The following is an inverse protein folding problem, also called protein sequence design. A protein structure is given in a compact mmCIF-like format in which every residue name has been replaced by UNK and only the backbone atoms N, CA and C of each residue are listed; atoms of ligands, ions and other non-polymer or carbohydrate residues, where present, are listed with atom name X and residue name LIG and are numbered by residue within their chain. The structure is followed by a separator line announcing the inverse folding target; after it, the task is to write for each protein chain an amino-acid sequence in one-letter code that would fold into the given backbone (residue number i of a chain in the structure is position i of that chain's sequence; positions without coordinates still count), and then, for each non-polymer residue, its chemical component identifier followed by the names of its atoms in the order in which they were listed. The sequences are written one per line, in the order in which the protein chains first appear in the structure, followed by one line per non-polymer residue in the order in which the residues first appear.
data_IF_247096496677
#
_entry.id   IF_247096496677
#
_cell.length_a   1.000
_cell.length_b   1.000
_cell.length_c   1.000
_cell.angle_alpha   90.00
_cell.angle_beta   90.00
_cell.angle_gamma   90.00
#
_symmetry.space_group_name_H-M   'P 1'
#
loop_
_entity.id
_entity.type
_entity.pdbx_description
1 polymer ?
#
# COMPACT_ATOMS: atom_id res chain seq x y z
N UNK A 1 -9.11 -29.69 21.41
CA UNK A 1 -9.87 -29.12 21.98
C UNK A 1 -9.04 -27.65 21.93
N UNK A 2 -7.89 -27.87 23.30
CA UNK A 2 -6.91 -26.36 23.35
C UNK A 2 -6.43 -26.03 21.64
N UNK A 3 -6.51 -26.54 20.92
CA UNK A 3 -5.47 -26.52 19.75
C UNK A 3 -6.97 -25.24 18.65
N UNK A 4 -7.94 -26.39 18.96
CA UNK A 4 -9.00 -25.63 18.17
C UNK A 4 -9.72 -24.04 18.47
N UNK A 5 -9.54 -23.82 19.84
CA UNK A 5 -10.01 -23.01 20.21
C UNK A 5 -8.96 -22.17 20.47
N UNK A 6 -7.52 -22.06 20.44
CA UNK A 6 -6.96 -21.01 19.96
C UNK A 6 -6.70 -20.62 18.78
N UNK A 7 -7.08 -21.38 17.15
CA UNK A 7 -6.91 -20.98 15.96
C UNK A 7 -8.04 -20.20 15.72
N UNK A 8 -9.13 -21.04 16.54
CA UNK A 8 -10.92 -19.92 16.38
C UNK A 8 -10.57 -18.47 16.95
N UNK A 9 -9.78 -18.54 18.27
CA UNK A 9 -9.76 -16.94 18.52
C UNK A 9 -8.75 -16.28 17.55
N UNK A 10 -7.66 -16.92 17.23
CA UNK A 10 -6.93 -16.15 16.41
C UNK A 10 -7.51 -15.43 14.92
N UNK A 11 -8.32 -16.20 14.20
CA UNK A 11 -9.33 -15.88 13.30
C UNK A 11 -9.64 -14.92 13.63
N UNK A 12 -10.85 -14.57 14.70
CA UNK A 12 -12.15 -14.12 14.92
C UNK A 12 -11.07 -12.47 15.45
N UNK A 13 -9.98 -12.49 16.25
CA UNK A 13 -8.96 -11.51 16.32
C UNK A 13 -8.63 -10.79 14.71
N UNK A 14 -8.54 -11.61 14.29
CA UNK A 14 -8.30 -11.19 12.36
C UNK A 14 -9.49 -10.58 12.31
N UNK A 15 -10.66 -11.18 12.05
CA UNK A 15 -11.60 -10.57 11.63
C UNK A 15 -12.23 -9.08 12.41
N UNK A 16 -11.82 -8.83 13.74
CA UNK A 16 -12.92 -8.26 14.41
C UNK A 16 -11.54 -6.83 13.99
N UNK A 17 -10.18 -7.16 14.01
CA UNK A 17 -8.75 -6.51 13.29
C UNK A 17 -8.89 -6.05 11.70
N UNK A 18 -9.83 -6.77 11.07
CA UNK A 18 -10.22 -6.34 9.62
C UNK A 18 -11.86 -4.61 9.85
N UNK A 19 -12.41 -5.76 10.50
CA UNK A 19 -13.70 -4.62 10.63
C UNK A 19 -13.13 -3.37 10.85
N UNK A 20 -12.61 -3.10 11.94
CA UNK A 20 -11.49 -1.83 12.70
C UNK A 20 -10.97 -1.27 12.15
N UNK A 21 -10.03 -1.96 11.06
CA UNK A 21 -9.19 -1.27 9.90
C UNK A 21 -9.70 -0.81 8.51
N UNK A 22 -10.88 -0.99 8.50
CA UNK A 22 -11.76 -0.43 7.30
C UNK A 22 -12.27 1.11 8.15
N UNK A 23 -12.54 0.65 9.25
CA UNK A 23 -12.99 2.41 9.78
C UNK A 23 -12.16 3.16 9.60
N UNK A 24 -10.66 2.86 10.34
CA UNK A 24 -9.41 3.36 9.88
C UNK A 24 -9.54 4.25 8.44
N UNK A 25 -9.76 3.15 7.43
CA UNK A 25 -10.09 3.50 6.26
C UNK A 25 -10.36 4.75 5.93
N UNK A 26 -11.63 4.64 6.11
CA UNK A 26 -12.94 5.81 6.33
C UNK A 26 -12.27 6.90 7.01
N UNK A 27 -11.78 7.10 8.30
CA UNK A 27 -11.05 7.91 8.98
C UNK A 27 -9.70 8.68 7.73
N UNK A 28 -9.10 7.81 7.13
CA UNK A 28 -7.60 8.39 6.40
C UNK A 28 -8.76 9.09 5.35
N UNK A 29 -9.68 8.93 4.58
CA UNK A 29 -10.04 8.89 3.61
C UNK A 29 -11.07 10.55 3.66
N UNK A 30 -11.46 10.71 4.99
CA UNK A 30 -12.46 11.82 5.45
C UNK A 30 -11.69 12.44 6.04
N UNK A 31 -10.76 12.39 6.86
CA UNK A 31 -9.96 13.13 8.22
C UNK A 31 -8.74 13.62 7.37
N UNK A 32 -8.72 14.96 7.35
CA UNK A 32 -7.22 15.50 6.66
C UNK A 32 -6.21 15.40 7.45
N UNK A 33 -6.50 15.33 9.16
CA UNK A 33 -5.22 15.15 10.08
C UNK A 33 -4.93 13.58 10.45
N UNK A 34 -5.93 12.93 10.26
CA UNK A 34 -5.56 11.34 10.03
C UNK A 34 -4.73 11.02 8.80
N UNK A 35 -4.87 11.27 7.78
CA UNK A 35 -4.18 11.37 6.57
C UNK A 35 -3.02 11.56 6.80
N UNK A 36 -2.56 12.52 7.60
CA UNK A 36 -1.23 13.23 7.62
C UNK A 36 -0.42 12.39 8.34
N UNK A 37 -0.92 11.52 9.59
CA UNK A 37 -1.08 10.62 10.85
C UNK A 37 0.01 9.43 10.01
N UNK A 38 -1.01 8.85 8.85
CA UNK A 38 -0.91 7.76 8.30
C UNK A 38 -0.26 7.76 7.06
N UNK A 39 0.32 9.10 6.37
CA UNK A 39 0.51 9.01 5.60
C UNK A 39 2.10 8.20 5.12
N UNK A 40 2.38 7.71 3.88
CA UNK A 40 3.84 7.13 3.68
C UNK A 40 4.54 7.92 2.80
N UNK A 41 4.74 9.35 2.72
CA UNK A 41 5.44 9.77 1.95
C UNK A 41 6.53 10.98 2.85
N UNK A 42 7.80 11.42 2.45
CA UNK A 42 8.54 12.02 3.23
C UNK A 42 7.44 13.19 2.69
N UNK A 43 7.67 14.45 3.64
CA UNK A 43 7.19 15.70 3.78
C UNK A 43 8.93 16.00 4.05
N UNK A 44 9.21 16.89 2.87
CA UNK A 44 10.90 17.15 3.14
C UNK A 44 10.62 18.06 4.23
N UNK A 45 11.74 18.15 5.14
CA UNK A 45 12.06 18.56 6.21
C UNK A 45 12.21 20.15 5.63
N UNK A 46 11.13 20.97 6.42
CA UNK A 46 11.54 22.63 6.13
C UNK A 46 10.37 22.97 7.63
N UNK A 47 10.47 22.22 8.97
CA UNK A 47 10.25 22.60 10.00
C UNK A 47 11.24 23.14 10.79
N UNK A 48 12.43 23.38 10.92
CA UNK A 48 13.94 23.85 11.44
C UNK A 48 14.10 24.89 11.15
N UNK A 49 12.87 25.75 9.99
CA UNK A 49 13.56 26.62 9.65
C UNK A 49 12.40 28.10 9.46
N UNK A 50 11.68 27.82 10.56
CA UNK A 50 10.29 28.93 11.08
C UNK A 50 9.21 28.50 11.98
N UNK A 51 9.77 28.07 12.92
CA UNK A 51 9.34 28.28 14.68
C UNK A 51 9.04 29.60 14.77
N UNK A 52 8.23 30.27 14.62
CA UNK A 52 7.92 31.98 14.69
C UNK A 52 6.82 32.67 13.92
N UNK A 53 6.43 32.38 12.65
CA UNK A 53 5.93 33.55 12.09
C UNK A 53 4.47 32.58 11.30
N UNK A 54 4.50 31.42 10.94
CA UNK A 54 3.81 30.42 9.96
C UNK A 54 2.51 29.89 11.10
N UNK A 55 2.14 29.59 12.56
CA UNK A 55 1.30 29.17 13.31
C UNK A 55 0.26 29.83 13.02
N UNK A 56 0.30 31.29 12.69
CA UNK A 56 -1.26 31.85 13.15
C UNK A 56 -1.64 32.14 11.52
N UNK A 57 -1.21 31.84 10.74
CA UNK A 57 -2.15 31.73 8.94
C UNK A 57 -2.50 29.94 8.52
N UNK A 58 -1.54 29.35 9.25
CA UNK A 58 -1.84 27.84 8.94
C UNK A 58 -3.42 27.40 10.09
N UNK A 59 -3.40 28.29 11.12
CA UNK A 59 -4.98 27.69 12.01
C UNK A 59 -6.14 28.68 11.27
N UNK A 60 -5.65 29.82 10.65
CA UNK A 60 -6.77 30.26 9.99
C UNK A 60 -7.41 29.67 8.80
N UNK A 61 -6.74 28.50 8.02
CA UNK A 61 -6.71 28.16 6.78
C UNK A 61 -7.32 26.58 7.38
N UNK A 62 -6.54 26.30 8.36
CA UNK A 62 -7.52 25.21 9.14
C UNK A 62 -9.20 25.58 9.52
N UNK A 63 -9.30 26.56 10.12
CA UNK A 63 -10.57 26.39 10.55
C UNK A 63 -11.34 26.89 9.33
N UNK A 64 -11.28 27.40 8.06
CA UNK A 64 -12.15 27.53 7.13
C UNK A 64 -12.19 25.97 6.01
N UNK A 65 -10.94 25.26 6.21
CA UNK A 65 -11.13 23.72 5.94
C UNK A 65 -11.83 22.89 6.49
N UNK A 66 -12.01 23.41 7.86
CA UNK A 66 -13.07 22.51 9.16
C UNK A 66 -14.37 22.74 8.57
N UNK A 67 -14.45 23.82 8.12
CA UNK A 67 -16.11 23.98 7.66
C UNK A 67 -16.89 23.57 6.59
N UNK A 68 -15.84 22.72 5.63
CA UNK A 68 -16.54 22.32 4.15
C UNK A 68 -16.37 20.95 4.36
N UNK A 69 -17.14 20.06 5.15
CA UNK A 69 -17.38 18.63 5.31
C UNK A 69 -17.30 17.85 6.61
N UNK A 70 -17.40 18.38 6.90
CA UNK A 70 -18.08 17.32 8.65
C UNK A 70 -18.73 16.32 8.92
N UNK A 71 -19.57 15.82 7.60
CA UNK A 71 -19.91 14.65 7.90
C UNK A 71 -20.22 14.09 9.18
N UNK A 72 -20.96 13.58 10.08
CA UNK A 72 -21.48 13.30 11.31
C UNK A 72 -20.45 12.52 11.83
N UNK A 73 -19.55 11.51 10.91
CA UNK A 73 -18.81 10.43 10.94
C UNK A 73 -17.17 10.99 11.56
N UNK A 74 -16.98 12.61 11.37
CA UNK A 74 -15.63 13.14 11.55
C UNK A 74 -15.98 13.71 12.61
N UNK A 75 -17.12 14.28 13.27
CA UNK A 75 -17.08 14.76 14.37
C UNK A 75 -17.06 14.00 15.79
N UNK A 76 -17.53 12.95 16.02
CA UNK A 76 -17.18 11.82 16.92
C UNK A 76 -15.91 11.39 17.00
N UNK A 77 -14.72 11.42 15.68
CA UNK A 77 -13.55 10.96 15.83
C UNK A 77 -12.33 12.15 15.93
N UNK A 78 -12.66 13.18 15.84
CA UNK A 78 -11.71 14.50 15.80
C UNK A 78 -10.89 14.34 17.08
N UNK A 79 -11.69 14.21 18.44
CA UNK A 79 -11.20 14.37 19.62
C UNK A 79 -9.76 13.13 19.61
N UNK A 80 -10.30 11.47 19.60
CA UNK A 80 -9.07 10.71 19.30
C UNK A 80 -8.05 11.06 19.13
N UNK A 81 -8.61 11.66 16.93
CA UNK A 81 -7.54 11.68 16.39
C UNK A 81 -6.33 12.76 16.90
N UNK A 82 -6.83 13.75 17.24
CA UNK A 82 -6.37 14.49 17.88
C UNK A 82 -5.31 14.68 19.13
N UNK A 83 -6.01 13.20 19.88
CA UNK A 83 -5.25 12.89 21.06
C UNK A 83 -4.27 12.33 20.57
N UNK A 84 -4.60 11.22 19.23
CA UNK A 84 -3.41 10.62 18.65
C UNK A 84 -2.26 10.89 17.78
N UNK A 85 -2.47 12.27 17.18
CA UNK A 85 -1.66 12.85 16.88
C UNK A 85 -0.62 13.78 17.61
N UNK A 86 -1.43 14.41 18.83
CA UNK A 86 -0.41 14.90 20.29
C UNK A 86 0.45 13.51 21.37
N UNK A 87 0.10 12.38 20.86
CA UNK A 87 0.51 11.53 21.22
C UNK A 87 2.30 11.08 20.92
N UNK A 88 2.90 10.58 21.64
CA UNK A 88 4.33 10.04 21.75
C UNK A 88 4.22 8.95 20.37
N UNK A 89 3.23 8.42 20.28
CA UNK A 89 2.72 7.26 18.63
C UNK A 89 2.86 8.31 18.03
N UNK A 90 2.15 9.48 17.64
CA UNK A 90 1.82 10.50 16.62
C UNK A 90 3.39 11.77 16.40
N UNK A 91 4.22 11.71 17.36
CA UNK A 91 5.08 12.54 17.54
C UNK A 91 6.14 12.01 16.90
N UNK A 92 6.64 10.83 17.48
CA UNK A 92 7.77 9.85 17.33
C UNK A 92 7.86 9.69 15.88
N UNK A 93 9.07 9.55 15.15
CA UNK A 93 9.27 9.52 13.69
C UNK A 93 10.19 8.36 13.62
N UNK A 94 9.87 7.60 12.71
CA UNK A 94 11.26 6.78 12.33
C UNK A 94 11.59 6.71 11.02
N UNK A 95 12.76 6.36 10.43
CA UNK A 95 13.15 6.35 9.45
C UNK A 95 12.15 5.15 8.44
N UNK A 96 11.44 5.55 7.39
CA UNK A 96 11.51 4.30 6.21
C UNK A 96 11.44 3.42 6.32
N UNK A 97 12.74 3.17 6.05
CA UNK A 97 13.63 1.73 5.96
C UNK A 97 13.63 0.99 7.26
N UNK A 98 13.37 1.38 8.16
CA UNK A 98 12.94 0.59 9.65
C UNK A 98 12.02 0.50 9.75
N UNK A 99 11.15 1.32 9.06
CA UNK A 99 9.41 0.38 9.62
C UNK A 99 9.11 -0.58 8.85
N UNK A 100 9.30 -0.20 7.38
CA UNK A 100 9.42 -1.45 6.21
C UNK A 100 9.94 -2.64 6.68
N UNK A 101 10.88 -2.58 7.26
CA UNK A 101 11.95 -3.77 7.41
C UNK A 101 11.54 -4.53 8.91
N UNK A 102 10.89 -3.77 9.51
CA UNK A 102 10.02 -4.54 10.57
C UNK A 102 8.64 -4.86 10.39
N UNK A 103 8.28 -4.37 9.49
CA UNK A 103 6.58 -4.79 8.65
C UNK A 103 6.90 -6.47 8.31
N UNK A 104 7.92 -6.60 7.48
CA UNK A 104 8.91 -7.58 7.12
C UNK A 104 9.13 -9.01 7.76
N UNK A 105 10.09 -8.21 8.42
CA UNK A 105 10.31 -8.86 9.47
C UNK A 105 9.37 -9.85 10.55
N UNK A 106 8.60 -9.07 10.82
CA UNK A 106 7.10 -9.47 11.40
C UNK A 106 6.22 -10.66 10.86
N UNK A 107 6.08 -10.40 9.62
CA UNK A 107 5.40 -11.05 9.33
C UNK A 107 6.21 -12.34 8.80
N UNK A 108 7.30 -12.21 8.53
CA UNK A 108 8.30 -13.75 8.72
C UNK A 108 8.19 -14.38 10.48
N UNK A 109 8.35 -14.00 10.67
CA UNK A 109 8.10 -14.55 12.44
C UNK A 109 6.88 -14.75 12.58
N UNK A 110 5.84 -14.22 12.63
CA UNK A 110 4.98 -14.48 12.66
C UNK A 110 4.24 -16.13 11.86
N UNK A 111 4.39 -15.89 10.55
CA UNK A 111 4.33 -16.95 10.03
C UNK A 111 5.27 -18.09 10.36
N UNK A 112 6.46 -18.21 10.51
CA UNK A 112 7.30 -19.44 11.31
C UNK A 112 7.03 -19.53 12.25
N UNK A 113 6.09 -18.95 13.24
CA UNK A 113 5.70 -19.27 14.31
C UNK A 113 4.68 -20.26 14.21
N UNK A 114 3.44 -20.12 13.31
CA UNK A 114 2.44 -20.28 12.92
C UNK A 114 2.50 -21.61 12.27
N UNK A 115 3.55 -21.64 11.60
CA UNK A 115 4.14 -22.70 10.42
C UNK A 115 4.72 -23.71 11.72
N UNK A 116 5.51 -23.56 12.96
CA UNK A 116 6.21 -24.27 13.96
C UNK A 116 5.23 -24.94 14.80
N UNK A 117 4.02 -23.82 15.45
CA UNK A 117 3.13 -24.81 16.10
C UNK A 117 2.25 -25.99 15.50
N UNK A 118 2.16 -25.47 13.96
CA UNK A 118 1.63 -26.59 13.07
C UNK A 118 2.15 -27.80 13.14
N UNK A 119 3.61 -28.05 13.29
CA UNK A 119 4.38 -29.04 12.80
C UNK A 119 4.54 -29.69 13.67
N UNK A 120 4.39 -28.64 15.35
CA UNK A 120 4.54 -29.46 16.92
C UNK A 120 3.08 -30.45 17.18
N UNK A 121 2.12 -29.64 16.90
CA UNK A 121 0.37 -30.47 16.53
C UNK A 121 0.63 -31.94 15.56
N UNK A 122 1.11 -31.61 14.84
CA UNK A 122 0.50 -32.95 13.72
C UNK A 122 1.81 -33.99 14.19
N UNK A 123 2.85 -34.08 14.98
CA UNK A 123 3.81 -34.84 15.35
C UNK A 123 3.39 -35.26 16.76
N UNK A 124 2.54 -34.53 17.44
CA UNK A 124 1.90 -35.22 19.09
C UNK A 124 0.45 -35.90 18.45
N UNK A 125 0.02 -35.30 17.52
CA UNK A 125 -1.36 -35.96 17.27
C UNK A 125 -1.00 -37.58 16.55
N UNK A 126 0.20 -37.55 15.82
CA UNK A 126 0.95 -39.32 15.64
C UNK A 126 1.10 -40.23 16.94
N UNK A 127 1.64 -39.93 17.80
CA UNK A 127 2.23 -40.32 18.73
C UNK A 127 1.04 -41.05 19.48
N UNK A 128 0.29 -40.81 19.55
CA UNK A 128 -0.98 -40.95 20.60
C UNK A 128 -1.78 -42.38 19.97
N UNK A 129 -1.90 -42.45 18.72
CA UNK A 129 -2.92 -43.53 18.11
C UNK A 129 -2.10 -44.93 18.04
N UNK A 130 -2.58 -46.00 18.88
CA UNK A 130 -2.39 -47.10 18.22
C UNK A 130 -3.65 -47.65 16.96
N UNK A 131 -3.29 -48.14 16.34
CA UNK A 131 -3.77 -48.81 14.89
C UNK A 131 -5.19 -49.10 14.83
N UNK A 132 -6.22 -48.64 15.30
CA UNK A 132 -7.71 -49.22 15.21
C UNK A 132 -7.77 -49.73 13.56
N UNK A 133 -8.25 -50.69 13.01
CA UNK A 133 -8.46 -51.07 11.65
C UNK A 133 -9.23 -50.61 11.18
N UNK A 134 -10.24 -49.76 11.41
CA UNK A 134 -11.26 -49.25 10.86
C UNK A 134 -11.90 -48.14 10.40
N UNK A 135 -10.28 -47.21 10.27
CA UNK A 135 -10.31 -46.15 9.47
C UNK A 135 -10.18 -46.23 7.99
N UNK A 136 -11.45 -46.57 7.06
CA UNK A 136 -11.23 -46.48 5.83
C UNK A 136 -10.34 -45.24 4.97
N UNK A 137 -9.23 -45.61 3.83
CA UNK A 137 -8.74 -44.33 3.84
C UNK A 137 -9.48 -43.35 3.18
N UNK A 138 -10.01 -42.73 4.04
CA UNK A 138 -10.64 -40.96 3.00
C UNK A 138 -9.20 -40.22 2.54
N UNK A 139 -8.93 -39.56 1.43
CA UNK A 139 -7.67 -38.88 1.33
C UNK A 139 -8.11 -37.77 1.48
N UNK A 140 -8.08 -37.41 3.19
CA UNK A 140 -8.22 -35.55 3.46
C UNK A 140 -7.16 -35.06 2.39
N UNK A 141 -7.09 -34.03 2.20
CA UNK A 141 -5.88 -33.15 1.23
C UNK A 141 -4.86 -33.35 1.93
N UNK A 142 -3.83 -33.31 1.56
CA UNK A 142 -2.48 -34.01 2.17
C UNK A 142 -1.88 -32.49 2.41
N UNK A 143 -1.89 -32.59 3.91
CA UNK A 143 -1.41 -31.82 5.23
C UNK A 143 -0.34 -31.01 4.40
N UNK A 144 0.46 -30.71 3.66
CA UNK A 144 1.56 -29.70 3.41
C UNK A 144 0.86 -28.71 2.59
N UNK A 145 -0.65 -29.13 1.54
CA UNK A 145 -1.29 -27.89 0.90
C UNK A 145 -1.70 -27.09 1.43
N UNK A 146 -2.32 -27.26 2.99
CA UNK A 146 -2.89 -26.76 3.48
C UNK A 146 -2.36 -25.57 4.02
N UNK A 147 -1.02 -25.34 3.50
CA UNK A 147 0.01 -24.33 4.53
C UNK A 147 0.79 -23.60 3.12
N UNK A 148 -0.14 -23.68 1.55
CA UNK A 148 0.89 -23.16 0.59
C UNK A 148 0.56 -21.58 0.94
N UNK A 149 -0.60 -21.14 1.38
CA UNK A 149 -1.23 -19.60 1.65
C UNK A 149 -0.18 -18.93 2.54
N UNK A 150 0.05 -19.49 3.52
CA UNK A 150 1.21 -18.55 4.58
C UNK A 150 2.04 -19.33 3.83
N UNK A 151 2.87 -19.97 3.54
CA UNK A 151 4.27 -20.25 2.75
C UNK A 151 4.54 -19.29 1.40
N UNK A 152 3.22 -18.99 0.69
CA UNK A 152 3.42 -17.85 -0.35
C UNK A 152 3.33 -16.58 0.24
N UNK A 153 2.53 -16.21 1.13
CA UNK A 153 2.72 -15.01 2.77
C UNK A 153 4.03 -14.97 2.98
N UNK A 154 4.46 -15.99 3.32
CA UNK A 154 6.15 -15.61 3.91
C UNK A 154 7.30 -15.69 2.92
N UNK A 155 7.12 -15.97 1.57
CA UNK A 155 7.74 -15.79 0.48
C UNK A 155 7.48 -14.19 -0.06
N UNK A 156 6.65 -13.54 0.01
CA UNK A 156 6.53 -12.70 -0.33
C UNK A 156 7.04 -11.42 0.98
N UNK A 157 6.61 -11.58 1.92
CA UNK A 157 7.71 -10.80 3.43
C UNK A 157 8.71 -10.94 3.09
N UNK A 158 9.58 -12.17 2.74
CA UNK A 158 11.10 -12.39 2.54
C UNK A 158 11.73 -11.34 1.20
N UNK A 159 10.62 -11.37 0.14
CA UNK A 159 11.21 -10.63 -1.05
C UNK A 159 11.03 -9.47 -0.34
N UNK A 160 10.19 -8.94 -0.14
CA UNK A 160 9.85 -7.27 0.37
C UNK A 160 10.56 -6.71 1.10
N UNK A 161 11.36 -7.69 2.16
CA UNK A 161 12.10 -7.48 3.11
C UNK A 161 13.79 -7.17 1.90
N UNK A 162 14.35 -8.30 1.46
CA UNK A 162 15.24 -8.39 0.52
C UNK A 162 15.39 -7.00 -0.09
N UNK A 163 13.88 -6.77 -0.95
CA UNK A 163 13.63 -5.42 -2.13
C UNK A 163 14.00 -4.33 -0.84
N UNK A 164 13.39 -4.00 -0.02
CA UNK A 164 13.96 -2.97 1.28
C UNK A 164 15.36 -2.92 1.57
N UNK A 165 16.00 -4.16 1.68
CA UNK A 165 17.68 -4.07 2.13
C UNK A 165 18.61 -3.59 0.85
N UNK A 166 17.86 -4.58 -0.47
CA UNK A 166 18.62 -3.96 -1.63
C UNK A 166 18.33 -3.61 -2.83
N UNK A 167 17.36 -3.05 -3.12
CA UNK A 167 16.67 -2.41 -4.31
C UNK A 167 16.05 -1.21 -3.60
N UNK A 168 15.14 -1.24 -2.91
CA UNK A 168 14.67 -0.23 -2.37
C UNK A 168 15.78 1.30 -2.22
N UNK A 169 15.59 2.55 -2.22
CA UNK A 169 16.48 3.68 -2.10
C UNK A 169 14.99 4.91 -1.56
N UNK A 170 15.60 4.94 -0.21
CA UNK A 170 14.54 5.67 1.22
C UNK A 170 15.37 7.03 0.72
N UNK A 171 15.09 8.23 0.66
CA UNK A 171 15.50 9.31 1.28
C UNK A 171 16.16 9.47 2.20
N UNK A 172 17.27 10.68 2.60
CA UNK A 172 18.01 10.73 4.01
C UNK A 172 16.41 11.02 4.96
N UNK A 173 15.47 11.64 4.67
CA UNK A 173 14.61 12.57 5.57
C UNK A 173 13.22 11.55 5.15
N UNK A 174 13.31 10.84 4.74
CA UNK A 174 11.66 10.10 4.54
C UNK A 174 11.48 9.11 5.61
N UNK A 175 10.57 10.22 6.87
CA UNK A 175 10.31 9.13 7.78
C UNK A 175 8.67 9.21 7.82
N UNK A 176 8.17 7.72 9.03
CA UNK A 176 6.68 7.71 9.19
C UNK A 176 6.66 7.91 10.35
N UNK A 177 4.97 8.13 11.19
CA UNK A 177 4.97 8.20 12.55
C UNK A 177 5.02 6.67 13.34
N UNK A 178 5.27 6.88 14.36
CA UNK A 178 5.28 5.67 15.53
C UNK A 178 4.15 4.83 15.27
N UNK A 179 3.18 5.71 14.88
CA UNK A 179 1.26 4.67 15.21
C UNK A 179 1.56 3.95 13.42
N UNK A 180 2.23 4.78 12.22
CA UNK A 180 2.04 4.14 11.08
C UNK A 180 2.87 2.76 11.04
N UNK A 181 4.02 3.02 11.60
CA UNK A 181 5.36 1.61 12.06
C UNK A 181 4.28 0.76 12.69
N UNK A 182 3.78 1.02 13.98
CA UNK A 182 2.89 -0.21 14.95
C UNK A 182 1.60 -0.42 13.94
N UNK A 183 0.59 0.04 12.78
CA UNK A 183 -0.34 -0.17 12.22
C UNK A 183 0.31 -0.55 10.99
N UNK A 184 1.01 -0.63 10.81
CA UNK A 184 2.16 -1.55 9.40
C UNK A 184 2.58 -2.98 9.93
N UNK A 185 2.72 -2.81 11.63
CA UNK A 185 3.40 -3.95 11.63
C UNK A 185 2.23 -5.05 12.64
N UNK A 186 1.33 -4.61 13.20
CA UNK A 186 -0.35 -5.14 13.27
C UNK A 186 -0.45 -6.02 11.68
N UNK A 187 -0.64 -4.82 11.03
CA UNK A 187 -1.52 -5.46 9.26
C UNK A 187 -0.82 -6.94 8.83
N UNK A 188 0.72 -6.80 8.94
CA UNK A 188 1.59 -7.95 8.77
C UNK A 188 1.41 -9.42 10.01
N UNK A 189 0.98 -9.14 11.17
CA UNK A 189 0.61 -9.92 12.11
C UNK A 189 -0.64 -10.66 11.68
N UNK A 190 -1.74 -9.67 11.39
CA UNK A 190 -3.00 -10.35 11.17
C UNK A 190 -3.43 -11.43 9.94
N UNK A 191 -2.15 -10.74 8.71
CA UNK A 191 -1.83 -11.03 7.68
C UNK A 191 -1.17 -12.41 7.24
N UNK A 192 -0.69 -12.81 8.41
CA UNK A 192 -0.17 -14.06 8.21
C UNK A 192 -1.29 -14.68 8.90
N UNK A 193 -1.74 -14.16 10.42
CA UNK A 193 -3.20 -14.96 10.44
C UNK A 193 -3.76 -15.50 9.60
N UNK A 194 -4.47 -14.68 8.99
CA UNK A 194 -5.52 -14.14 7.73
C UNK A 194 -4.93 -15.36 6.61
N UNK A 195 -3.58 -15.50 6.55
CA UNK A 195 -3.38 -16.80 5.34
C UNK A 195 -3.11 -18.07 6.19
N UNK A 196 -3.23 -18.12 7.80
CA UNK A 196 -3.33 -19.16 7.89
C UNK A 196 -4.45 -20.37 7.76
N UNK A 197 -4.56 -21.38 6.73
CA UNK A 197 -5.12 -22.38 6.70
C UNK A 197 -6.56 -22.80 8.32
N UNK A 198 -7.19 -23.03 8.25
CA UNK A 198 -7.89 -23.93 9.66
C UNK A 198 -7.31 -25.42 9.79
N UNK A 199 -7.24 -25.70 10.66
CA UNK A 199 -6.70 -27.03 11.04
C UNK A 199 -7.43 -28.32 10.33
N UNK A 200 -7.02 -29.12 9.96
CA UNK A 200 -7.37 -30.63 9.15
C UNK A 200 -8.86 -31.43 9.76
N UNK A 201 -9.08 -30.66 10.99
CA UNK A 201 -10.51 -30.93 11.97
C UNK A 201 -11.38 -30.66 11.71
N UNK A 202 -11.38 -29.22 11.30
CA UNK A 202 -12.18 -28.34 10.89
C UNK A 202 -12.56 -28.07 9.60
N UNK A 203 -12.00 -28.67 8.56
CA UNK A 203 -12.21 -28.32 6.61
C UNK A 203 -13.45 -29.43 6.81
N UNK A 204 -14.85 -29.01 6.30
CA UNK A 204 -15.40 -29.67 5.82
C UNK A 204 -14.82 -30.36 4.48
N UNK A 205 -15.51 -32.05 4.21
CA UNK A 205 -14.89 -32.51 3.12
C UNK A 205 -14.51 -31.81 1.55
N UNK A 206 -13.05 -31.15 1.52
CA UNK A 206 -12.82 -30.61 -0.13
C UNK A 206 -13.43 -31.29 -1.16
N UNK A 207 -13.98 -31.13 -2.17
CA UNK A 207 -14.53 -31.39 -3.32
C UNK A 207 -13.84 -32.72 -3.84
N UNK A 208 -14.56 -33.46 -4.17
CA UNK A 208 -14.02 -34.93 -4.45
C UNK A 208 -13.07 -34.51 -5.42
N UNK A 209 -13.33 -33.61 -6.51
CA UNK A 209 -12.53 -33.67 -7.85
C UNK A 209 -11.22 -32.90 -7.65
N UNK A 210 -11.40 -31.89 -6.29
CA UNK A 210 -10.30 -31.82 -6.02
C UNK A 210 -9.12 -32.42 -4.70
N UNK A 211 -10.19 -33.87 -4.15
CA UNK A 211 -8.88 -35.01 -3.79
C UNK A 211 -8.24 -36.26 -4.51
N UNK A 212 -8.59 -35.58 -5.90
CA UNK A 212 -7.74 -35.99 -7.08
C UNK A 212 -6.20 -35.79 -6.66
N UNK A 213 -5.19 -36.45 -6.44
CA UNK A 213 -4.10 -35.82 -6.45
C UNK A 213 -3.38 -35.13 -7.10
N UNK A 214 -3.43 -35.48 -8.53
CA UNK A 214 -2.59 -34.48 -9.49
C UNK A 214 -3.72 -33.69 -9.82
N UNK A 215 -5.29 -33.47 -9.84
CA UNK A 215 -5.74 -32.12 -9.57
C UNK A 215 -5.19 -30.90 -9.26
N UNK A 216 -5.06 -31.31 -7.52
CA UNK A 216 -4.99 -30.79 -6.47
C UNK A 216 -3.76 -29.94 -6.54
N UNK A 217 -2.33 -30.71 -7.39
CA UNK A 217 -1.20 -30.55 -7.37
C UNK A 217 -1.11 -29.21 -8.62
N UNK A 218 -2.35 -29.77 -9.57
CA UNK A 218 -2.37 -28.50 -10.70
C UNK A 218 -3.43 -27.27 -9.87
N UNK A 219 -3.75 -27.10 -9.07
CA UNK A 219 -4.85 -26.11 -8.71
C UNK A 219 -3.47 -25.33 -8.35
N UNK A 220 -3.06 -25.97 -7.14
CA UNK A 220 -2.34 -25.27 -6.36
C UNK A 220 -0.63 -24.69 -6.51
N UNK A 221 -0.27 -25.37 -7.92
CA UNK A 221 0.72 -25.64 -8.50
C UNK A 221 0.61 -24.17 -9.58
N UNK A 222 -0.31 -24.13 -10.22
CA UNK A 222 -0.87 -23.38 -10.98
C UNK A 222 -1.41 -21.67 -9.36
N UNK A 223 -1.68 -21.73 -8.48
CA UNK A 223 -1.41 -20.51 -7.78
C UNK A 223 -0.49 -20.26 -7.14
N UNK A 224 0.57 -20.95 -6.96
CA UNK A 224 2.23 -20.83 -6.57
C UNK A 224 2.66 -20.37 -7.92
N UNK A 225 1.98 -20.71 -8.98
CA UNK A 225 3.19 -20.06 -10.15
C UNK A 225 2.69 -18.66 -10.74
N UNK A 226 1.51 -18.71 -10.27
CA UNK A 226 0.66 -17.28 -10.18
C UNK A 226 0.83 -16.06 -9.86
N UNK A 227 1.16 -16.32 -8.57
CA UNK A 227 1.59 -15.79 -6.73
C UNK A 227 2.76 -15.09 -7.42
N UNK A 228 3.91 -15.92 -7.81
CA UNK A 228 5.69 -15.83 -8.21
C UNK A 228 5.78 -15.14 -9.41
N UNK A 229 4.90 -15.48 -10.64
CA UNK A 229 5.11 -14.49 -11.43
C UNK A 229 4.39 -13.07 -11.13
N UNK A 230 3.47 -12.76 -10.34
CA UNK A 230 3.21 -11.11 -9.90
C UNK A 230 3.92 -10.74 -9.19
N UNK A 231 4.83 -11.70 -8.19
CA UNK A 231 5.82 -10.98 -7.18
C UNK A 231 7.43 -10.59 -8.38
N UNK A 232 7.03 -11.57 -9.20
CA UNK A 232 8.39 -11.19 -10.41
C UNK A 232 8.13 -10.17 -10.75
N UNK A 233 6.62 -9.57 -11.38
CA UNK A 233 6.55 -8.39 -12.26
C UNK A 233 6.75 -7.33 -11.00
N UNK A 234 5.67 -7.20 -9.54
CA UNK A 234 6.22 -6.31 -8.77
C UNK A 234 7.72 -5.71 -8.31
N UNK A 235 8.25 -6.86 -8.09
CA UNK A 235 9.95 -6.75 -8.41
C UNK A 235 10.67 -6.25 -9.14
N UNK A 236 10.20 -6.01 -10.47
CA UNK A 236 10.87 -5.31 -11.63
C UNK A 236 10.51 -4.07 -11.69
N UNK A 237 9.43 -3.79 -11.40
CA UNK A 237 8.27 -2.55 -11.03
C UNK A 237 9.25 -1.97 -10.01
N UNK A 238 9.40 -2.25 -8.97
CA UNK A 238 10.19 -1.70 -7.68
C UNK A 238 11.65 -1.14 -8.02
N UNK A 239 12.17 -2.15 -8.91
CA UNK A 239 13.84 -2.03 -9.56
C UNK A 239 13.74 -1.01 -10.72
N UNK A 240 12.94 -0.85 -11.72
CA UNK A 240 12.70 0.62 -12.41
C UNK A 240 12.52 1.62 -11.87
N UNK A 241 11.45 1.98 -10.59
CA UNK A 241 11.56 2.95 -9.61
C UNK A 241 12.70 3.15 -8.79
N UNK A 242 13.35 2.08 -8.20
CA UNK A 242 14.57 2.69 -7.76
C UNK A 242 15.66 3.06 -8.55
N UNK A 243 15.98 2.77 -9.89
CA UNK A 243 16.23 3.44 -11.34
C UNK A 243 16.37 4.58 -11.11
N UNK A 244 15.14 5.18 -11.42
CA UNK A 244 14.64 6.48 -11.67
C UNK A 244 15.22 7.24 -10.73
N UNK A 245 15.68 6.92 -9.64
CA UNK A 245 15.93 7.28 -7.97
C UNK A 245 17.62 7.29 -8.40
N UNK A 246 18.04 7.17 -9.13
CA UNK A 246 19.35 7.38 -9.30
C UNK A 246 19.62 8.29 -10.55
N UNK A 247 19.42 9.91 -10.18
CA UNK A 247 20.50 10.36 -10.99
C UNK A 247 21.63 10.55 -11.19
N UNK A 248 22.04 10.70 -12.12
CA UNK A 248 23.26 10.63 -12.80
C UNK A 248 24.03 11.90 -11.42
N UNK A 249 24.52 11.02 -10.98
CA UNK A 249 25.66 12.21 -10.10
C UNK A 249 26.12 13.21 -10.94
N UNK A 250 25.48 14.79 -10.96
CA UNK A 250 26.00 15.53 -11.81
C UNK A 250 27.82 15.77 -11.62
N UNK A 251 28.68 15.11 -12.60
CA UNK A 251 29.88 15.43 -12.49
C UNK A 251 29.90 16.69 -12.26
N UNK A 252 30.46 17.28 -11.45
CA UNK A 252 30.97 18.65 -10.33
C UNK A 252 32.33 18.87 -11.02
N UNK A 253 32.20 19.38 -12.15
CA UNK A 253 33.58 20.12 -12.14
C UNK A 253 33.09 20.94 -12.21
N UNK A 254 34.33 21.58 -10.77
CA UNK A 254 34.49 22.74 -9.52
C UNK A 254 34.48 24.10 -10.59
N UNK A 255 33.92 24.22 -11.49
CA UNK A 255 34.10 25.79 -11.83
C UNK A 255 32.91 26.07 -12.76
N UNK A 256 32.44 25.37 -13.34
CA UNK A 256 31.19 25.64 -14.76
C UNK A 256 30.10 25.46 -14.21
N UNK A 257 29.85 24.87 -13.49
CA UNK A 257 28.25 24.29 -12.47
C UNK A 257 27.97 25.87 -12.05
N UNK A 258 28.71 25.91 -11.33
CA UNK A 258 28.81 27.34 -10.29
C UNK A 258 27.70 28.75 -10.99
N UNK A 259 28.38 29.12 -12.14
CA UNK A 259 28.00 29.94 -12.71
C UNK A 259 26.54 29.66 -13.46
N UNK A 260 26.48 28.59 -14.41
CA UNK A 260 25.31 27.72 -14.85
C UNK A 260 24.37 27.45 -13.81
N UNK A 261 24.07 27.37 -12.37
CA UNK A 261 23.16 27.66 -11.34
C UNK A 261 22.74 28.86 -10.66
N UNK A 262 23.88 29.59 -10.79
CA UNK A 262 23.26 31.50 -10.65
C UNK A 262 22.31 31.59 -11.63
N UNK A 263 22.88 31.27 -13.14
CA UNK A 263 21.44 31.58 -14.14
C UNK A 263 20.11 31.08 -14.39
N UNK A 264 20.79 29.70 -13.94
CA UNK A 264 19.04 29.04 -13.63
C UNK A 264 18.10 29.39 -12.58
N UNK A 265 18.71 29.96 -11.28
CA UNK A 265 18.36 30.80 -10.36
C UNK A 265 17.63 32.04 -10.70
N UNK A 266 18.50 32.65 -11.63
CA UNK A 266 17.92 34.09 -12.25
C UNK A 266 16.82 33.97 -13.12
N UNK A 267 17.08 32.59 -14.08
CA UNK A 267 15.63 32.53 -14.69
C UNK A 267 14.05 32.17 -14.28
N UNK A 268 14.58 31.60 -12.78
CA UNK A 268 13.59 30.89 -12.08
C UNK A 268 12.93 32.09 -11.12
N UNK A 269 13.65 32.71 -11.10
CA UNK A 269 13.18 34.17 -10.49
C UNK A 269 12.12 35.08 -11.32
N UNK A 270 12.62 35.11 -12.52
CA UNK A 270 11.80 35.62 -13.60
C UNK A 270 10.63 34.24 -14.01
N UNK A 271 10.49 33.62 -14.49
CA UNK A 271 9.35 32.98 -14.19
C UNK A 271 8.14 33.21 -12.96
N UNK A 272 9.27 33.02 -11.99
CA UNK A 272 7.99 33.14 -10.53
C UNK A 272 7.28 35.00 -10.90
N UNK A 273 8.18 35.63 -10.85
CA UNK A 273 7.16 36.63 -11.16
C UNK A 273 6.51 37.33 -12.30
N UNK A 274 6.85 36.37 -13.42
CA UNK A 274 6.04 36.32 -14.59
C UNK A 274 5.04 35.71 -14.01
N UNK A 275 4.84 34.69 -13.84
CA UNK A 275 3.22 33.88 -13.03
C UNK A 275 2.87 34.53 -11.86
N UNK A 276 3.59 35.64 -11.09
CA UNK A 276 2.18 36.38 -9.85
C UNK A 276 2.29 37.33 -10.64
N UNK A 277 2.56 38.30 -12.04
CA UNK A 277 2.10 39.16 -12.59
C UNK A 277 0.81 38.80 -13.45
N UNK A 278 1.11 37.54 -14.22
CA UNK A 278 -0.13 36.82 -14.68
C UNK A 278 -1.52 36.85 -13.82
N UNK A 279 -0.98 36.44 -12.87
CA UNK A 279 -2.32 35.95 -11.88
C UNK A 279 -3.29 37.38 -11.22
N UNK A 280 -1.96 38.28 -11.27
CA UNK A 280 -2.51 39.55 -10.61
C UNK A 280 -3.84 40.19 -11.66
N UNK A 281 -2.90 40.08 -12.70
CA UNK A 281 -3.50 40.55 -14.06
C UNK A 281 -5.31 40.48 -14.43
N UNK A 282 -5.29 39.06 -14.19
CA UNK A 282 -6.27 38.05 -14.65
C UNK A 282 -7.90 37.86 -13.10
N UNK A 283 -7.28 39.02 -12.26
CA UNK A 283 -8.84 39.26 -11.32
C UNK A 283 -8.54 38.02 -9.99
N UNK A 284 -7.86 37.00 -10.57
CA UNK A 284 -8.09 35.74 -9.75
C UNK A 284 -8.02 35.98 -8.27
N UNK A 285 -8.92 35.59 -7.67
CA UNK A 285 -8.49 36.25 -5.83
C UNK A 285 -7.60 34.94 -5.49
N UNK A 286 -6.20 35.24 -4.73
CA UNK A 286 -5.72 33.90 -4.23
C UNK A 286 -5.71 32.98 -4.26
N UNK A 287 -7.21 32.28 -4.44
CA UNK A 287 -7.76 30.87 -4.66
C UNK A 287 -7.26 30.18 -5.61
N UNK A 288 -6.42 30.70 -6.37
CA UNK A 288 -5.80 29.48 -7.30
C UNK A 288 -4.35 29.33 -6.65
N UNK A 289 -4.52 28.12 -6.41
CA UNK A 289 -3.29 27.32 -5.63
C UNK A 289 -2.10 27.65 -5.77
N UNK A 290 -1.40 28.53 -5.04
CA UNK A 290 -0.48 28.98 -5.09
C UNK A 290 0.20 27.48 -5.24
N UNK A 291 0.94 26.79 -5.80
CA UNK A 291 1.94 25.41 -5.89
C UNK A 291 2.38 25.42 -4.44
N UNK A 292 2.16 25.05 -3.86
CA UNK A 292 2.96 24.45 -2.31
C UNK A 292 4.27 24.57 -2.12
N UNK A 293 5.28 25.62 -1.48
CA UNK A 293 6.43 25.32 -1.90
C UNK A 293 7.02 24.22 -1.60
N UNK A 294 6.14 22.89 -1.08
CA UNK A 294 6.68 21.53 -1.73
C UNK A 294 6.49 20.90 -3.12
N UNK A 295 6.03 22.08 -3.74
CA UNK A 295 6.14 21.62 -5.16
C UNK A 295 7.23 22.15 -5.99
N UNK A 296 7.93 23.00 -5.43
CA UNK A 296 9.48 23.85 -6.06
C UNK A 296 10.02 22.55 -6.11
N UNK A 297 10.64 22.65 -7.14
CA UNK A 297 11.66 21.21 -7.79
C UNK A 297 10.34 19.82 -8.02
N UNK A 298 9.67 19.53 -7.69
CA UNK A 298 9.35 18.21 -7.33
C UNK A 298 8.70 17.90 -9.51
N UNK A 299 8.24 19.17 -9.84
CA UNK A 299 8.16 18.74 -11.33
C UNK A 299 9.09 18.47 -12.00
N UNK A 300 10.40 19.08 -12.00
CA UNK A 300 12.12 18.69 -12.14
C UNK A 300 12.38 17.00 -11.66
N UNK A 301 12.36 16.95 -10.57
CA UNK A 301 12.86 15.79 -10.07
C UNK A 301 11.69 14.42 -10.07
N UNK A 302 10.88 14.25 -10.14
CA UNK A 302 9.92 13.14 -10.72
C UNK A 302 10.05 13.23 -11.85
N UNK A 303 10.20 11.97 -12.72
CA UNK A 303 9.81 11.70 -14.43
C UNK A 303 9.00 10.30 -13.85
N UNK A 304 7.59 9.99 -15.22
CA UNK A 304 6.72 8.78 -14.65
C UNK A 304 7.33 8.04 -15.51
N UNK A 305 7.71 6.71 -15.37
CA UNK A 305 8.37 5.62 -16.38
C UNK A 305 7.76 4.95 -17.34
N UNK A 306 7.11 5.59 -17.88
CA UNK A 306 6.03 5.70 -18.93
C UNK A 306 6.22 4.61 -19.93
N UNK A 307 7.85 5.03 -20.33
CA UNK A 307 8.15 4.27 -21.36
C UNK A 307 9.12 3.04 -21.15
N UNK A 308 8.93 3.16 -19.77
CA UNK A 308 10.35 1.82 -19.28
C UNK A 308 9.77 0.84 -19.11
N UNK A 309 8.21 0.48 -18.92
CA UNK A 309 7.80 -1.10 -18.84
C UNK A 309 6.36 -0.85 -19.72
N UNK A 310 5.84 -1.82 -20.25
CA UNK A 310 4.61 -1.97 -20.50
C UNK A 310 3.12 -2.05 -19.71
N UNK A 311 3.78 -2.10 -18.12
CA UNK A 311 2.95 -2.19 -17.16
C UNK A 311 2.96 -0.82 -16.60
N UNK A 312 3.52 0.31 -16.70
CA UNK A 312 3.70 1.40 -16.43
C UNK A 312 2.20 2.23 -17.65
N UNK A 313 2.33 1.92 -18.78
CA UNK A 313 1.44 2.23 -19.73
C UNK A 313 0.33 1.78 -19.78
N UNK A 314 -0.14 0.81 -18.64
CA UNK A 314 -1.69 0.16 -18.72
C UNK A 314 -2.14 0.59 -17.23
N UNK A 315 -1.54 0.87 -16.53
CA UNK A 315 -1.82 0.86 -14.99
C UNK A 315 -0.84 1.84 -13.91
N UNK A 316 -1.44 2.85 -13.42
CA UNK A 316 -0.72 4.02 -12.61
C UNK A 316 0.64 3.24 -11.77
N UNK A 317 0.04 2.43 -10.70
CA UNK A 317 1.10 1.64 -9.45
C UNK A 317 0.51 0.52 -9.70
N UNK A 318 1.45 -0.54 -11.26
CA UNK A 318 1.94 -1.42 -11.19
C UNK A 318 1.78 -2.67 -10.38
N UNK A 319 3.02 -2.34 -9.33
CA UNK A 319 3.26 -3.13 -8.24
C UNK A 319 1.61 -3.17 -6.88
N UNK A 320 1.02 -2.43 -6.99
CA UNK A 320 0.09 -2.02 -6.01
C UNK A 320 -0.93 -3.07 -6.31
N UNK A 321 -1.02 -3.26 -7.86
CA UNK A 321 -2.07 -4.24 -8.62
C UNK A 321 -1.71 -5.33 -8.38
N UNK A 322 -0.20 -5.63 -8.78
CA UNK A 322 0.44 -7.31 -8.10
C UNK A 322 0.31 -7.27 -7.08
N UNK A 323 0.18 -6.73 -5.84
CA UNK A 323 0.32 -6.86 -4.56
C UNK A 323 -1.12 -7.71 -4.03
N UNK A 324 -2.17 -6.68 -4.70
CA UNK A 324 -3.61 -7.28 -4.51
C UNK A 324 -3.67 -8.54 -5.16
N UNK A 325 -3.47 -8.76 -6.12
CA UNK A 325 -3.53 -9.83 -6.94
C UNK A 325 -2.93 -11.30 -6.02
N UNK A 326 -1.80 -10.90 -5.76
CA UNK A 326 -1.12 -12.29 -4.72
C UNK A 326 -2.12 -12.25 -3.52
N UNK A 327 -2.85 -11.51 -3.27
CA UNK A 327 -3.41 -11.78 -1.52
C UNK A 327 -4.62 -12.22 -2.26
N UNK A 328 -5.56 -12.03 -3.17
CA UNK A 328 -6.39 -12.67 -4.15
C UNK A 328 -5.95 -14.16 -4.41
N UNK A 329 -5.02 -14.70 -4.60
CA UNK A 329 -4.93 -15.72 -4.83
C UNK A 329 -4.98 -16.70 -3.97
N UNK A 330 -3.93 -15.98 -2.65
CA UNK A 330 -3.96 -16.55 -1.64
C UNK A 330 -5.97 -16.81 -0.74
N UNK A 331 -6.71 -16.03 -1.36
CA UNK A 331 -7.47 -15.97 -0.67
C UNK A 331 -8.50 -17.14 -1.61
N UNK A 332 -8.42 -17.02 -2.82
CA UNK A 332 -8.54 -18.16 -3.96
C UNK A 332 -8.94 -19.32 -3.40
N UNK A 333 -7.19 -20.00 -2.96
CA UNK A 333 -6.37 -21.04 -2.47
C UNK A 333 -7.32 -21.55 -1.18
N UNK A 334 -7.14 -20.52 -0.58
CA UNK A 334 -8.20 -21.00 1.36
C UNK A 334 -9.87 -21.27 0.65
N UNK A 335 -10.52 -19.97 -0.43
CA UNK A 335 -11.18 -20.68 -0.71
C UNK A 335 -11.80 -21.74 -1.25
N UNK A 336 -11.10 -22.65 -1.94
CA UNK A 336 -10.91 -23.98 -2.71
C UNK A 336 -10.81 -25.06 -1.46
N UNK A 337 -9.79 -24.53 -0.13
CA UNK A 337 -9.75 -25.38 0.42
C UNK A 337 -11.34 -26.02 1.35
N UNK A 338 -12.16 -24.84 1.68
CA UNK A 338 -13.34 -24.46 1.96
C UNK A 338 -14.55 -24.83 1.66
N UNK A 339 -14.51 -25.08 -0.20
CA UNK A 339 -15.87 -25.18 -0.94
C UNK A 339 -15.92 -26.26 -0.82
N UNK A 340 -17.47 -26.66 0.01
CA UNK A 340 -18.45 -27.94 -0.06
C UNK A 340 -18.51 -28.70 -1.27
N UNK A 341 -18.39 -30.50 -1.20
CA UNK A 341 -19.07 -30.98 -2.52
C UNK A 341 -20.11 -30.62 -3.09
N UNK A 342 -20.53 -30.40 -3.98
CA UNK A 342 -21.86 -30.15 -4.62
C UNK A 342 -22.80 -31.28 -4.55
N UNK A 343 -22.35 -32.59 -4.26
CA UNK A 343 -23.13 -33.91 -4.22
C UNK A 343 -23.50 -34.31 -3.04
N UNK A 344 -23.21 -33.78 -1.98
CA UNK A 344 -23.34 -33.93 -0.35
C UNK A 344 -24.62 -33.36 0.16
N UNK A 345 -25.81 -33.95 0.04
CA UNK A 345 -26.41 -33.55 0.47
C UNK A 345 -26.47 -33.06 1.92
N UNK A 346 -27.56 -31.62 1.85
CA UNK A 346 -27.56 -30.84 3.19
C UNK A 346 -27.77 -31.73 4.61
N UNK A 347 -28.28 -32.93 4.66
CA UNK A 347 -28.61 -33.81 5.43
C UNK A 347 -27.09 -33.96 6.17
N UNK A 348 -26.26 -34.60 5.74
CA UNK A 348 -24.81 -35.06 6.47
C UNK A 348 -24.27 -33.76 7.07
N UNK A 349 -24.49 -32.80 7.05
CA UNK A 349 -24.07 -31.74 7.91
C UNK A 349 -24.63 -31.27 8.83
N UNK A 350 -25.66 -31.73 9.28
CA UNK A 350 -26.70 -32.17 10.15
C UNK A 350 -26.39 -33.28 10.94
N UNK A 351 -25.99 -34.16 10.25
CA UNK A 351 -25.86 -35.61 10.51
C UNK A 351 -24.67 -35.78 11.42
N UNK A 352 -23.83 -34.96 11.04
CA UNK A 352 -22.09 -34.69 11.83
C UNK A 352 -22.44 -33.34 12.48
N UNK A 353 -22.87 -32.30 12.15
CA UNK A 353 -23.00 -32.07 14.02
C UNK A 353 -24.18 -32.47 14.83
N UNK A 354 -25.08 -33.48 14.66
CA UNK A 354 -25.84 -34.00 15.37
C UNK A 354 -25.11 -35.28 16.10
N UNK A 355 -23.71 -36.23 15.66
CA UNK A 355 -23.42 -37.24 16.00
C UNK A 355 -21.82 -36.20 16.67
N UNK A 356 -21.46 -34.76 16.81
CA UNK A 356 -20.33 -34.10 17.68
C UNK A 356 -21.42 -33.86 18.92
N UNK A 357 -22.62 -33.50 18.81
CA UNK A 357 -23.55 -33.38 19.66
C UNK A 357 -23.57 -34.39 20.76
N UNK A 358 -23.80 -35.64 20.25
CA UNK A 358 -24.16 -36.57 20.69
C UNK A 358 -22.76 -37.25 22.09
N UNK A 359 -21.79 -36.97 21.21
CA UNK A 359 -20.36 -36.70 22.12
C UNK A 359 -20.00 -35.25 22.86
N UNK A 360 -20.89 -34.36 22.55
CA UNK A 360 -21.07 -33.45 23.79
C UNK A 360 -21.83 -33.51 25.04
N UNK A 361 -23.14 -34.25 25.18
CA UNK A 361 -23.97 -34.44 25.64
C UNK A 361 -23.35 -35.50 26.81
N UNK A 362 -22.26 -36.77 26.18
CA UNK A 362 -21.95 -37.43 27.02
C UNK A 362 -20.22 -37.00 27.70
N UNK A 363 -20.00 -35.48 27.29
CA UNK A 363 -19.07 -34.75 28.09
C UNK A 363 -19.12 -33.73 29.32
N UNK A 364 -20.53 -33.38 29.12
CA UNK A 364 -21.14 -32.14 29.86
C UNK A 364 -20.46 -30.79 29.29
N UNK A 365 -19.99 -30.37 28.12
CA UNK A 365 -19.69 -29.36 27.38
C UNK A 365 -20.70 -28.89 26.63
N UNK A 366 -20.25 -27.34 27.01
CA UNK A 366 -21.06 -26.46 26.27
C UNK A 366 -21.24 -26.39 24.69
N UNK A 367 -22.66 -26.33 24.94
CA UNK A 367 -23.03 -26.83 23.01
C UNK A 367 -22.45 -25.20 21.98
N UNK A 368 -22.52 -24.45 22.74
CA UNK A 368 -21.83 -23.31 22.07
C UNK A 368 -20.32 -23.48 21.14
N UNK A 369 -19.45 -24.44 21.45
CA UNK A 369 -18.08 -24.37 21.28
C UNK A 369 -18.15 -25.47 19.76
N UNK A 370 -19.47 -26.32 19.72
CA UNK A 370 -19.55 -27.26 18.57
C UNK A 370 -19.80 -26.25 17.49
N UNK A 371 -21.20 -25.41 17.63
CA UNK A 371 -21.47 -24.59 16.58
C UNK A 371 -20.64 -23.29 16.24
N UNK A 372 -19.69 -23.13 16.71
CA UNK A 372 -18.88 -22.38 16.21
C UNK A 372 -17.36 -22.91 15.52
N UNK A 373 -17.01 -23.83 16.42
CA UNK A 373 -15.75 -24.86 15.55
C UNK A 373 -16.22 -25.44 14.29
N UNK A 374 -17.43 -25.75 14.22
CA UNK A 374 -18.42 -26.15 12.38
C UNK A 374 -18.06 -24.86 11.14
N UNK A 375 -17.62 -23.54 11.90
CA UNK A 375 -17.61 -22.39 10.87
C UNK A 375 -16.44 -21.53 11.03
N UNK A 376 -15.36 -22.26 11.52
CA UNK A 376 -14.21 -21.80 11.44
C UNK A 376 -13.27 -21.65 10.08
N UNK A 377 -13.64 -22.96 9.28
CA UNK A 377 -12.73 -22.58 7.89
C UNK A 377 -13.43 -21.42 7.02
N UNK A 378 -14.72 -21.33 6.87
CA UNK A 378 -15.45 -19.57 6.33
C UNK A 378 -14.84 -18.71 7.33
N UNK A 379 -14.90 -18.93 8.62
CA UNK A 379 -13.93 -17.11 9.50
C UNK A 379 -12.29 -17.16 8.46
N UNK A 380 -11.67 -18.56 8.49
CA UNK A 380 -10.24 -18.16 7.68
C UNK A 380 -11.04 -17.32 6.56
N UNK A 381 -11.31 -18.18 5.21
CA UNK A 381 -11.34 -17.53 4.12
C UNK A 381 -11.91 -15.94 4.44
N UNK A 382 -13.03 -15.84 5.09
CA UNK A 382 -13.21 -14.15 5.73
C UNK A 382 -11.98 -13.29 6.10
N UNK A 383 -10.89 -13.70 7.02
CA UNK A 383 -10.40 -13.17 7.25
C UNK A 383 -9.13 -12.91 6.05
N UNK A 384 -8.88 -13.94 5.38
CA UNK A 384 -7.35 -13.71 3.89
C UNK A 384 -8.56 -12.34 3.25
N UNK A 385 -10.49 -12.36 2.66
CA UNK A 385 -10.91 -11.87 2.10
C UNK A 385 -10.56 -10.46 2.93
N UNK A 386 -10.64 -10.44 4.17
CA UNK A 386 -11.13 -8.83 4.64
C UNK A 386 -9.04 -8.29 4.50
N UNK A 387 -8.09 -9.27 4.34
CA UNK A 387 -7.21 -8.68 4.41
C UNK A 387 -7.20 -8.45 2.58
N UNK A 388 -7.63 -8.58 1.64
CA UNK A 388 -7.56 -8.34 0.37
C UNK A 388 -8.22 -7.09 -0.03
N UNK A 389 -9.59 -7.22 0.64
CA UNK A 389 -10.28 -6.09 0.76
C UNK A 389 -9.85 -4.73 1.35
N UNK A 390 -8.91 -4.92 2.51
CA UNK A 390 -8.14 -3.88 3.26
C UNK A 390 -7.36 -3.39 2.54
N UNK A 391 -6.55 -4.57 1.67
CA UNK A 391 -5.33 -3.88 0.69
C UNK A 391 -5.41 -3.15 -0.53
N UNK A 392 -6.75 -3.62 -1.31
CA UNK A 392 -7.33 -3.43 -2.12
C UNK A 392 -7.65 -1.74 -2.01
N UNK A 393 -8.33 -1.09 -0.85
CA UNK A 393 -9.10 0.06 -0.62
C UNK A 393 -8.11 0.66 -0.07
N UNK A 394 -6.99 0.11 0.59
CA UNK A 394 -5.91 1.25 1.32
C UNK A 394 -4.99 1.87 -0.47
N UNK A 395 -4.43 0.77 -0.97
CA UNK A 395 -4.00 1.06 -2.51
C UNK A 395 -4.32 1.80 -3.51
N UNK A 396 -5.82 1.33 -3.07
CA UNK A 396 -6.48 2.38 -4.26
C UNK A 396 -6.59 4.13 -4.06
N UNK A 397 -6.66 4.26 -2.53
CA UNK A 397 -6.63 5.85 -1.59
C UNK A 397 -5.37 6.25 -2.21
N UNK A 398 -3.93 5.30 -2.04
CA UNK A 398 -2.99 5.85 -2.03
C UNK A 398 -2.59 5.99 -3.32
N UNK A 399 -3.08 5.25 -4.15
CA UNK A 399 -2.56 5.65 -5.81
C UNK A 399 -3.74 6.35 -6.53
N UNK A 400 -4.71 7.06 -5.60
CA UNK A 400 -5.54 8.35 -5.96
C UNK A 400 -4.82 9.33 -5.59
N UNK A 401 -4.12 8.99 -4.29
CA UNK A 401 -2.81 10.37 -4.06
C UNK A 401 -2.13 10.01 -4.61
N UNK A 402 -1.30 9.59 -5.40
CA UNK A 402 -0.72 9.44 -6.50
C UNK A 402 -0.89 10.17 -7.83
N UNK A 403 -1.94 10.20 -8.35
CA UNK A 403 -2.64 10.61 -9.10
C UNK A 403 -3.00 11.81 -9.56
N UNK A 404 -3.26 12.61 -7.96
CA UNK A 404 -3.56 14.19 -7.83
C UNK A 404 -2.61 14.71 -7.92
N UNK A 405 -1.02 14.05 -7.14
CA UNK A 405 0.30 14.30 -7.25
C UNK A 405 0.66 14.65 -8.74
N UNK A 406 0.55 13.30 -10.01
CA UNK A 406 1.04 13.36 -10.71
C UNK A 406 0.34 15.20 -11.98
N UNK A 407 -1.16 14.93 -11.60
CA UNK A 407 -2.06 15.59 -12.19
C UNK A 407 -1.03 17.15 -12.05
N UNK A 408 -1.00 17.50 -10.30
CA UNK A 408 -0.40 18.24 -9.89
C UNK A 408 1.02 19.02 -10.29
N UNK A 409 1.75 17.83 -10.98
CA UNK A 409 2.96 18.21 -11.41
C UNK A 409 2.80 18.72 -12.99
N UNK A 410 1.96 18.25 -13.77
CA UNK A 410 1.90 18.40 -14.85
C UNK A 410 1.17 19.93 -14.69
N UNK A 411 0.09 20.12 -14.13
CA UNK A 411 -0.58 21.37 -14.48
C UNK A 411 0.34 22.86 -13.85
N UNK A 412 1.73 22.47 -13.13
CA UNK A 412 2.82 23.39 -12.52
C UNK A 412 3.88 23.42 -13.85
N UNK A 413 4.08 22.16 -14.75
CA UNK A 413 4.82 22.18 -15.57
C UNK A 413 4.23 22.83 -16.96
N UNK A 414 3.04 22.79 -16.83
CA UNK A 414 2.10 23.86 -18.02
C UNK A 414 2.27 25.47 -17.15
N UNK A 415 1.78 25.87 -16.61
CA UNK A 415 2.20 26.91 -16.11
C UNK A 415 3.23 27.24 -16.06
N UNK A 416 4.72 26.72 -15.87
CA UNK A 416 5.93 27.17 -16.10
C UNK A 416 6.76 27.08 -17.36
N UNK A 417 5.84 26.37 -18.08
CA UNK A 417 5.94 26.45 -19.72
C UNK A 417 5.36 27.58 -20.55
N UNK A 418 4.35 27.73 -20.26
CA UNK A 418 3.96 29.12 -20.31
C UNK A 418 4.66 30.48 -19.99
N UNK A 419 4.67 30.16 -19.27
CA UNK A 419 5.84 31.31 -18.69
C UNK A 419 7.27 31.60 -19.69
N UNK A 420 7.42 30.62 -19.74
CA UNK A 420 9.06 30.30 -20.16
C UNK A 420 8.51 30.57 -21.29
N UNK A 421 7.51 30.04 -22.09
CA UNK A 421 7.26 30.39 -23.61
C UNK A 421 7.15 32.00 -24.15
N UNK A 422 6.48 32.73 -23.33
CA UNK A 422 5.84 34.20 -23.37
C UNK A 422 7.28 34.40 -23.07
N UNK A 423 8.30 34.62 -22.01
CA UNK A 423 9.30 34.94 -21.86
C UNK A 423 10.24 34.98 -22.98
N UNK A 424 10.38 34.13 -23.66
CA UNK A 424 11.29 34.02 -25.03
C UNK A 424 10.52 34.38 -26.19
N UNK A 425 9.46 34.93 -26.23
CA UNK A 425 8.62 35.39 -27.36
C UNK A 425 8.73 36.65 -27.29
N UNK A 426 8.70 37.24 -25.72
CA UNK A 426 9.27 38.67 -25.75
C UNK A 426 10.28 39.29 -25.93
N UNK A 427 11.65 38.40 -25.76
CA UNK A 427 12.63 38.59 -26.01
C UNK A 427 13.19 38.89 -27.60
N UNK A 428 12.29 37.59 -28.14
CA UNK A 428 12.67 37.47 -29.77
C UNK A 428 11.99 38.47 -30.23
N UNK A 429 10.60 39.24 -29.37
CA UNK A 429 10.12 40.59 -30.06
C UNK A 429 11.07 41.70 -29.72
N UNK A 430 11.78 41.79 -28.93
CA UNK A 430 12.85 43.01 -28.40
C UNK A 430 14.01 43.50 -29.90
N UNK A 431 13.54 44.98 -30.27
CA UNK A 431 14.52 45.69 -31.14
C UNK A 431 15.84 45.41 -31.21
N UNK A 432 16.76 45.60 -31.98
CA UNK A 432 18.13 45.11 -31.76
C UNK A 432 18.74 46.42 -31.30
N UNK A 433 17.97 47.51 -31.29
CA UNK A 433 18.63 48.60 -30.95
C UNK A 433 18.26 49.58 -29.45
N UNK A 434 17.22 49.13 -28.44
CA UNK A 434 16.56 49.39 -27.38
C UNK A 434 17.54 49.22 -26.30
N UNK A 435 18.37 50.12 -25.27
CA UNK A 435 19.51 49.51 -24.47
C UNK A 435 18.77 48.75 -23.35
N UNK A 436 17.38 47.76 -23.38
CA UNK A 436 17.14 47.10 -22.39
C UNK A 436 17.93 46.04 -23.04
N UNK A 437 19.33 45.25 -21.49
CA UNK A 437 19.65 44.26 -21.54
C UNK A 437 19.17 43.35 -22.01
N UNK A 438 19.26 42.83 -23.43
CA UNK A 438 18.61 41.30 -23.85
C UNK A 438 19.07 40.01 -22.64
N UNK A 439 18.61 38.95 -22.64
CA UNK A 439 18.88 38.12 -22.52
C UNK A 439 19.90 36.90 -23.25
N UNK A 440 21.22 37.01 -22.01
CA UNK A 440 22.42 36.13 -22.73
C UNK A 440 21.61 34.82 -23.22
N UNK A 441 22.46 34.63 -24.55
CA UNK A 441 21.88 33.64 -25.63
C UNK A 441 22.18 32.02 -24.44
N UNK A 442 22.79 32.35 -23.90
CA UNK A 442 23.38 31.17 -22.86
C UNK A 442 21.68 30.46 -21.96
N UNK A 443 20.99 31.66 -21.64
CA UNK A 443 20.09 31.69 -20.75
C UNK A 443 18.18 31.29 -21.67
N UNK A 444 18.89 31.77 -22.81
CA UNK A 444 17.60 31.61 -24.36
C UNK A 444 18.47 30.22 -24.56
N UNK A 445 19.08 29.55 -24.36
CA UNK A 445 19.62 27.94 -24.87
C UNK A 445 18.39 27.10 -23.39
N UNK A 446 19.16 27.67 -22.24
CA UNK A 446 18.56 26.86 -21.46
C UNK A 446 17.08 26.70 -21.12
N UNK A 447 16.39 27.66 -21.11
CA UNK A 447 14.98 28.22 -21.26
C UNK A 447 14.69 26.80 -22.49
N UNK A 448 15.23 27.65 -23.87
CA UNK A 448 14.94 26.11 -24.68
C UNK A 448 14.61 24.88 -24.77
N UNK A 449 16.01 24.03 -23.81
CA UNK A 449 16.44 23.08 -23.50
C UNK A 449 15.09 22.80 -22.30
N UNK A 450 14.98 23.63 -21.40
CA UNK A 450 13.69 22.95 -20.56
C UNK A 450 12.55 23.25 -21.28
N UNK A 451 11.85 23.78 -21.65
CA UNK A 451 10.63 23.35 -23.36
C UNK A 451 10.52 22.31 -23.17
N UNK A 452 11.99 21.77 -24.05
CA UNK A 452 11.97 20.29 -24.20
C UNK A 452 11.87 19.07 -23.88
N UNK A 453 12.70 19.61 -22.39
CA UNK A 453 12.94 18.59 -21.21
C UNK A 453 12.06 18.62 -20.31
N UNK A 454 12.37 18.85 -19.28
CA UNK A 454 11.69 19.37 -17.70
C UNK A 454 10.67 19.95 -17.69
N UNK A 455 9.37 20.29 -18.80
CA UNK A 455 8.37 20.92 -18.98
C UNK A 455 7.43 20.43 -19.85
N UNK A 456 8.14 19.16 -20.33
CA UNK A 456 6.75 17.75 -21.18
C UNK A 456 6.09 17.73 -20.04
N UNK A 457 4.61 17.08 -19.92
CA UNK A 457 3.57 16.73 -19.61
C UNK A 457 3.82 14.93 -19.48
N UNK A 458 4.01 14.51 -17.99
CA UNK A 458 3.68 13.16 -18.02
C UNK A 458 1.89 12.69 -18.77
N UNK A 459 2.63 10.93 -19.70
CA UNK A 459 1.44 10.87 -19.93
C UNK A 459 1.38 9.67 -18.81
N UNK A 460 -0.20 9.72 -17.96
CA UNK A 460 -0.71 9.04 -17.12
C UNK A 460 -1.51 7.97 -17.77
N UNK A 461 -1.45 6.83 -17.26
CA UNK A 461 -2.54 5.78 -18.13
C UNK A 461 -3.90 5.91 -17.31
N UNK A 462 -4.88 5.52 -18.13
CA UNK A 462 -6.21 5.88 -17.37
C UNK A 462 -6.53 5.45 -16.21
N UNK A 463 -6.04 4.07 -15.79
CA UNK A 463 -6.19 2.67 -15.14
C UNK A 463 -5.47 3.30 -13.79
N UNK A 464 -6.74 3.37 -12.50
CA UNK A 464 -5.89 3.46 -11.14
C UNK A 464 -6.29 1.63 -10.77
N UNK A 465 -5.35 1.30 -9.61
CA UNK A 465 -5.77 0.32 -8.61
C UNK A 465 -7.03 -0.52 -8.57
N UNK A 466 -8.27 0.14 -8.58
CA UNK A 466 -9.50 0.43 -8.47
C UNK A 466 -10.26 1.58 -8.96
N UNK A 467 -11.12 1.33 -10.42
CA UNK A 467 -11.59 2.83 -11.19
C UNK A 467 -12.22 3.68 -10.40
N UNK A 468 -13.18 3.30 -9.29
CA UNK A 468 -14.05 3.48 -7.89
C UNK A 468 -13.38 4.73 -7.08
N UNK A 469 -12.81 5.34 -6.41
CA UNK A 469 -11.58 6.16 -6.26
C UNK A 469 -11.03 7.66 -6.57
N UNK A 470 -12.15 8.00 -6.49
CA UNK A 470 -10.83 9.24 -7.45
C UNK A 470 -11.01 10.47 -6.24
#
# INVERSE_FOLDING_TARGET
MSVECTESLSVRVALAYWSTSFVVLLLRRFCAEFSDLTAYGGRSAAADASQGVGEAKRNQEGEQSVTVGATHLTRGYVKPVHWLTSSFLGRCRITRKRSFTAFYVTGIVTSATLLRARCIFHRSGTASGQPSMVAMPSPAPTDPLLCVPLVLFTLHCAVRLAETCLVQRFRAHDTVTLFAAVAGSTFYIMAAISSAAPSHTSVPRAPRWLNRPGVMQCVFGAGCITHLFLQAIQVTVHTILARLRQRPSHMSSSGRGKHMCDWEEGLWRRVQAHIATSSAAQGESPSVPCPPPELYGAWRLYRYPYFSNVCFQVVLDPHYTCEIAMYAVNTILLLLCVLPDAIQPSTDISAGAARSMDRCFTSGEPQWCSTVCARLPWLSVLGSAGVTMFTASNLSITSAEHRRFWLTVNATRRLVGNALRTILDEEQAKPLGNGGARLPVEVVDVAKSLLREAVVEEVLPRWNVLPLVW
#
